data_IF_869845464000
#
_entry.id   IF_869845464000
#
_cell.length_a   1.000
_cell.length_b   1.000
_cell.length_c   1.000
_cell.angle_alpha   90.00
_cell.angle_beta   90.00
_cell.angle_gamma   90.00
#
_symmetry.space_group_name_H-M   'P 1'
#
loop_
_entity.id
_entity.type
_entity.pdbx_description
1 polymer ?
#
# COMPACT_ATOMS: atom_id res chain seq x y z
N UNK A 1 5.42 -69.60 -44.74
CA UNK A 1 5.80 -69.04 -43.31
C UNK A 1 5.29 -67.77 -43.15
N UNK A 2 3.95 -67.30 -42.57
CA UNK A 2 3.57 -65.87 -42.56
C UNK A 2 4.00 -65.67 -40.99
N UNK A 3 4.74 -64.21 -40.81
CA UNK A 3 5.18 -64.14 -39.17
C UNK A 3 4.08 -62.98 -39.00
N UNK A 4 3.09 -63.13 -38.59
CA UNK A 4 2.14 -62.56 -37.61
C UNK A 4 3.00 -60.98 -36.40
N UNK A 5 2.62 -60.06 -37.00
CA UNK A 5 3.11 -59.04 -35.74
C UNK A 5 2.00 -58.47 -35.09
N UNK A 6 2.24 -58.78 -34.07
CA UNK A 6 1.78 -58.40 -32.96
C UNK A 6 2.11 -56.60 -32.79
N UNK A 7 0.69 -55.88 -33.35
CA UNK A 7 0.86 -54.72 -32.62
C UNK A 7 0.41 -54.31 -31.00
N UNK A 8 1.23 -54.30 -30.36
CA UNK A 8 0.75 -53.96 -28.73
C UNK A 8 0.38 -52.71 -28.90
N UNK A 9 -1.12 -52.26 -28.57
CA UNK A 9 -2.01 -50.81 -28.21
C UNK A 9 -1.39 -50.70 -26.99
N UNK A 10 -0.70 -49.69 -26.38
CA UNK A 10 -0.48 -48.90 -25.52
C UNK A 10 -1.69 -48.34 -25.05
N UNK A 11 -2.69 -48.07 -23.74
CA UNK A 11 -3.16 -47.02 -23.36
C UNK A 11 -2.65 -45.96 -23.23
N UNK A 12 -3.06 -45.24 -23.85
CA UNK A 12 -2.62 -43.65 -23.52
C UNK A 12 -3.46 -43.05 -22.24
N UNK A 13 -3.63 -43.28 -20.73
CA UNK A 13 -4.05 -42.86 -20.02
C UNK A 13 -3.99 -41.27 -19.99
N UNK A 14 -4.84 -40.91 -20.64
CA UNK A 14 -5.06 -38.59 -20.62
C UNK A 14 -5.68 -38.48 -18.87
N UNK A 15 -4.52 -38.02 -17.99
CA UNK A 15 -4.82 -38.08 -17.04
C UNK A 15 -5.48 -36.36 -17.27
N UNK A 16 -6.55 -36.33 -16.54
CA UNK A 16 -6.97 -34.75 -16.94
C UNK A 16 -6.80 -34.36 -15.74
N UNK A 17 -5.94 -33.15 -15.35
CA UNK A 17 -5.66 -32.41 -14.40
C UNK A 17 -6.78 -31.35 -14.17
N UNK A 18 -7.93 -31.62 -13.11
CA UNK A 18 -8.73 -30.91 -12.97
C UNK A 18 -8.04 -29.63 -11.96
N UNK A 19 -7.68 -28.58 -12.64
CA UNK A 19 -7.27 -27.03 -11.73
C UNK A 19 -8.34 -26.76 -11.35
N UNK A 20 -8.70 -26.76 -10.02
CA UNK A 20 -9.62 -26.62 -8.98
C UNK A 20 -9.33 -24.78 -8.81
N UNK A 21 -10.42 -23.66 -9.41
CA UNK A 21 -10.15 -22.40 -9.08
C UNK A 21 -9.62 -22.34 -7.59
N UNK A 22 -8.57 -21.34 -7.51
CA UNK A 22 -7.91 -20.62 -6.43
C UNK A 22 -9.11 -20.35 -5.76
N UNK A 23 -9.37 -20.94 -4.59
CA UNK A 23 -10.29 -19.90 -3.35
C UNK A 23 -9.65 -18.63 -3.64
N UNK A 24 -10.64 -17.91 -3.84
CA UNK A 24 -10.17 -16.27 -2.92
C UNK A 24 -10.09 -16.59 -1.36
N UNK A 25 -8.81 -15.69 -1.63
CA UNK A 25 -8.47 -15.38 0.09
C UNK A 25 -9.58 -14.79 0.49
N UNK A 26 -10.15 -15.29 2.37
CA UNK A 26 -11.20 -14.77 2.88
C UNK A 26 -10.65 -13.22 3.12
N UNK A 27 -11.29 -12.32 2.27
CA UNK A 27 -11.71 -10.91 2.53
C UNK A 27 -11.87 -10.39 4.30
N UNK A 28 -10.48 -10.21 5.17
CA UNK A 28 -11.01 -9.63 6.17
C UNK A 28 -12.23 -9.14 6.12
N UNK A 29 -12.82 -9.50 7.46
CA UNK A 29 -14.43 -8.54 7.60
C UNK A 29 -14.54 -7.06 7.91
N UNK A 30 -14.90 -6.50 6.67
CA UNK A 30 -15.10 -5.22 6.68
C UNK A 30 -14.45 -4.48 7.69
N UNK A 31 -13.22 -3.85 6.64
CA UNK A 31 -12.55 -2.08 6.88
C UNK A 31 -12.96 -1.19 5.57
N UNK A 32 -13.61 -0.81 6.05
CA UNK A 32 -14.77 -0.07 4.93
C UNK A 32 -13.74 1.04 4.60
N UNK A 33 -12.52 0.85 3.93
CA UNK A 33 -11.57 1.54 2.34
C UNK A 33 -10.45 0.88 2.44
N UNK A 34 -10.21 -0.08 1.16
CA UNK A 34 -9.30 -0.69 0.87
C UNK A 34 -8.77 0.39 -0.04
N UNK A 35 -7.36 0.09 0.37
CA UNK A 35 -6.80 0.89 -0.40
C UNK A 35 -6.56 0.27 -2.27
N UNK A 36 -5.80 0.94 -2.76
CA UNK A 36 -5.81 0.81 -4.77
C UNK A 36 -5.19 -1.36 -4.54
N UNK A 37 -3.76 -1.40 -3.86
CA UNK A 37 -3.68 -2.65 -3.81
C UNK A 37 -4.33 -3.56 -3.15
N UNK A 38 -5.19 -3.06 -2.32
CA UNK A 38 -5.82 -4.13 -1.49
C UNK A 38 -7.06 -4.89 -2.55
N UNK A 39 -8.08 -3.59 -3.33
CA UNK A 39 -8.80 -3.57 -4.17
C UNK A 39 -8.75 -4.38 -5.04
N UNK A 40 -7.31 -4.52 -5.54
CA UNK A 40 -6.88 -4.93 -6.75
C UNK A 40 -6.01 -6.33 -6.73
N UNK A 41 -6.36 -6.88 -5.90
CA UNK A 41 -5.29 -8.06 -5.52
C UNK A 41 -3.65 -7.64 -5.49
N UNK A 42 -3.49 -6.40 -5.13
CA UNK A 42 -2.19 -6.46 -4.84
C UNK A 42 -1.38 -6.26 -6.37
N UNK A 43 -2.04 -5.92 -7.58
CA UNK A 43 -2.16 -6.05 -8.79
C UNK A 43 -1.28 -4.37 -9.11
N UNK A 44 -1.91 -3.65 -8.41
CA UNK A 44 -1.44 -2.07 -8.39
C UNK A 44 -1.38 -1.26 -7.56
N UNK A 45 -0.36 -0.37 -7.78
CA UNK A 45 -0.10 0.37 -6.64
C UNK A 45 -0.98 1.78 -6.68
N UNK A 46 -0.51 2.71 -5.36
CA UNK A 46 -1.21 3.83 -5.80
C UNK A 46 -0.54 5.12 -6.63
N UNK A 47 -1.25 5.88 -7.40
CA UNK A 47 -0.73 7.11 -7.70
C UNK A 47 -0.66 8.46 -6.81
N UNK A 48 -0.07 9.00 -7.20
CA UNK A 48 0.06 10.77 -6.22
C UNK A 48 -1.60 11.03 -5.82
N UNK A 49 -2.52 10.71 -7.00
CA UNK A 49 -3.78 11.67 -6.66
C UNK A 49 -4.71 10.87 -5.39
N UNK A 50 -4.22 9.02 -5.91
CA UNK A 50 -4.99 8.41 -5.12
C UNK A 50 -4.63 8.12 -3.70
N UNK A 51 -3.40 8.99 -3.46
CA UNK A 51 -2.63 9.24 -1.97
C UNK A 51 -3.41 10.08 -1.61
N UNK A 52 -3.29 10.98 -2.37
CA UNK A 52 -4.10 12.26 -1.59
C UNK A 52 -5.99 12.28 -1.49
N UNK A 53 -6.14 11.26 -2.48
CA UNK A 53 -7.66 11.25 -2.11
C UNK A 53 -8.12 10.27 -0.74
N UNK A 54 -7.14 9.26 -0.97
CA UNK A 54 -7.19 8.10 0.33
C UNK A 54 -6.86 8.87 1.77
N UNK A 55 -5.94 10.19 1.74
CA UNK A 55 -5.56 10.79 3.00
C UNK A 55 -6.72 11.56 3.53
N UNK A 56 -7.35 12.39 2.34
CA UNK A 56 -8.80 13.32 2.51
C UNK A 56 -10.23 12.26 3.39
N UNK A 57 -10.24 10.65 2.56
CA UNK A 57 -11.43 9.96 3.19
C UNK A 57 -11.22 9.67 4.41
N UNK A 58 -9.74 9.38 4.94
CA UNK A 58 -9.12 9.21 6.31
C UNK A 58 -9.39 10.66 6.92
N UNK A 59 -9.36 12.00 6.63
CA UNK A 59 -9.38 12.87 7.44
C UNK A 59 -10.77 13.22 7.70
N UNK A 60 -11.91 12.62 7.13
CA UNK A 60 -13.21 13.14 6.80
C UNK A 60 -14.01 11.98 7.65
N UNK A 61 -13.04 11.00 8.23
CA UNK A 61 -13.83 10.12 9.61
C UNK A 61 -12.75 10.07 10.29
N UNK A 62 -11.91 11.28 10.50
CA UNK A 62 -11.16 10.78 12.24
C UNK A 62 -10.59 12.58 12.27
N UNK A 63 -11.15 12.89 13.68
CA UNK A 63 -10.49 14.46 13.87
C UNK A 63 -8.85 13.87 14.55
N UNK A 64 -8.69 12.65 14.69
CA UNK A 64 -7.16 12.15 15.15
C UNK A 64 -5.97 12.40 14.22
N UNK A 65 -6.14 13.28 12.88
CA UNK A 65 -5.07 13.66 12.25
C UNK A 65 -5.38 14.73 11.32
N UNK A 66 -4.35 15.41 11.03
CA UNK A 66 -4.12 16.95 10.07
C UNK A 66 -3.01 16.56 9.18
N UNK A 67 -3.23 17.35 8.16
CA UNK A 67 -2.20 17.00 6.86
C UNK A 67 -1.99 18.85 6.67
N UNK A 68 -0.56 18.52 6.09
CA UNK A 68 0.23 19.91 6.17
C UNK A 68 1.22 19.30 5.09
N UNK A 69 1.49 20.75 4.07
CA UNK A 69 2.34 20.34 3.35
C UNK A 69 3.65 20.59 3.62
N UNK A 70 4.66 19.07 3.34
CA UNK A 70 5.93 19.37 4.14
C UNK A 70 6.50 19.79 2.80
N UNK A 71 6.71 19.69 1.36
CA UNK A 71 7.05 20.43 0.74
C UNK A 71 6.62 20.22 -0.74
N UNK A 72 6.68 20.98 -1.50
CA UNK A 72 6.29 21.43 -3.17
C UNK A 72 7.43 20.66 -3.69
N UNK A 73 7.02 20.38 -4.98
CA UNK A 73 7.80 19.07 -5.53
C UNK A 73 8.28 19.88 -6.84
N UNK A 74 9.22 19.88 -7.72
CA UNK A 74 9.81 20.48 -8.81
C UNK A 74 8.39 20.48 -10.06
N UNK A 75 7.65 19.66 -10.06
CA UNK A 75 6.31 19.03 -10.98
C UNK A 75 5.49 19.95 -10.70
N UNK A 76 5.29 20.73 -9.15
CA UNK A 76 4.33 21.67 -8.41
C UNK A 76 3.40 20.74 -7.31
N UNK A 77 4.14 19.42 -6.90
CA UNK A 77 2.83 18.75 -6.18
C UNK A 77 2.74 18.71 -4.89
N UNK A 78 2.43 18.95 -4.10
CA UNK A 78 2.01 18.90 -2.50
C UNK A 78 2.33 17.59 -1.69
N UNK A 79 3.65 17.35 -1.49
CA UNK A 79 4.12 16.30 -0.66
C UNK A 79 3.45 16.45 0.75
N UNK A 80 2.49 15.35 0.89
CA UNK A 80 1.73 15.60 2.41
C UNK A 80 2.68 15.37 3.36
N UNK A 81 2.94 15.81 4.79
CA UNK A 81 2.81 15.96 6.10
C UNK A 81 1.77 14.94 6.93
N UNK A 82 1.46 13.77 7.07
CA UNK A 82 0.07 14.04 7.98
C UNK A 82 1.15 13.59 9.53
N UNK A 83 0.22 14.43 10.44
CA UNK A 83 0.21 14.61 11.74
C UNK A 83 -1.39 13.66 12.24
N UNK A 84 -0.62 12.43 13.12
CA UNK A 84 -1.57 11.53 13.78
C UNK A 84 -1.34 11.72 15.26
N UNK A 85 -2.38 11.39 16.36
CA UNK A 85 -2.33 11.10 17.58
C UNK A 85 -3.76 11.35 18.02
N UNK A 86 -3.25 10.77 19.33
CA UNK A 86 -4.93 10.67 20.31
C UNK A 86 -4.62 11.22 21.88
N UNK A 87 -4.69 12.25 22.08
CA UNK A 87 -5.33 13.39 21.46
C UNK A 87 -3.87 14.12 20.07
N UNK A 88 -4.88 14.38 19.15
CA UNK A 88 -3.93 15.15 18.40
C UNK A 88 -3.43 16.70 18.65
N UNK A 89 -2.13 16.38 18.80
CA UNK A 89 -1.79 18.14 18.68
C UNK A 89 -1.77 18.93 18.50
N UNK A 90 -1.96 19.78 18.93
CA UNK A 90 -2.65 21.02 17.85
C UNK A 90 -1.71 21.97 16.74
N UNK A 91 -0.24 21.90 17.77
CA UNK A 91 0.95 22.54 16.70
C UNK A 91 2.14 21.42 17.11
N UNK A 92 3.20 22.07 16.59
CA UNK A 92 4.34 21.30 16.74
C UNK A 92 5.03 21.52 18.29
N UNK A 93 4.75 23.30 18.57
CA UNK A 93 5.16 23.27 19.88
C UNK A 93 4.47 22.48 21.04
N UNK A 94 3.44 21.72 21.04
CA UNK A 94 2.47 21.23 21.50
C UNK A 94 2.71 19.60 21.54
N UNK A 95 3.17 19.32 20.79
CA UNK A 95 3.93 18.19 20.11
C UNK A 95 5.06 17.53 20.95
N UNK A 96 6.07 18.73 20.88
CA UNK A 96 7.33 18.78 21.70
C UNK A 96 6.81 18.81 22.93
N UNK A 97 6.12 19.16 23.41
CA UNK A 97 5.63 19.50 25.11
C UNK A 97 5.25 18.00 25.44
N UNK A 98 4.79 17.42 24.11
CA UNK A 98 3.95 16.33 25.04
C UNK A 98 5.04 15.06 25.79
N UNK A 99 4.50 13.87 26.27
CA UNK A 99 5.17 12.99 26.78
C UNK A 99 5.32 11.84 26.29
N UNK A 100 4.49 11.77 24.76
CA UNK A 100 4.15 10.85 23.76
C UNK A 100 5.39 10.65 22.90
N UNK A 101 6.26 9.81 22.21
CA UNK A 101 7.16 9.80 21.46
C UNK A 101 7.07 10.30 20.10
N UNK A 102 7.35 10.76 19.04
CA UNK A 102 7.12 11.15 18.41
C UNK A 102 7.96 10.43 16.90
N UNK A 103 6.95 9.20 16.10
CA UNK A 103 7.52 8.59 14.83
C UNK A 103 7.60 9.43 13.88
N UNK A 104 8.65 9.43 13.31
CA UNK A 104 8.56 9.89 11.77
C UNK A 104 8.63 8.66 10.88
N UNK A 105 7.46 8.32 9.99
CA UNK A 105 7.56 7.23 8.94
C UNK A 105 7.57 8.03 7.53
N UNK A 106 8.66 7.69 6.73
CA UNK A 106 8.46 7.98 5.35
C UNK A 106 8.63 6.59 4.25
N UNK A 107 7.71 7.29 3.43
CA UNK A 107 7.67 5.66 2.23
C UNK A 107 8.07 6.53 0.98
N UNK A 108 8.42 5.86 0.04
CA UNK A 108 8.38 6.19 -1.55
C UNK A 108 9.53 6.70 -1.82
N UNK A 109 10.57 6.99 -1.01
CA UNK A 109 11.88 7.79 -1.07
C UNK A 109 12.44 7.50 -2.96
N UNK A 110 12.48 6.65 -2.96
CA UNK A 110 12.68 5.85 -4.45
C UNK A 110 11.34 5.69 -5.44
N UNK A 111 11.02 5.58 -6.68
CA UNK A 111 10.26 5.23 -7.54
C UNK A 111 10.38 3.78 -7.48
N UNK A 112 9.31 3.24 -7.97
CA UNK A 112 8.96 1.43 -7.87
C UNK A 112 9.09 1.39 -6.47
N UNK A 113 9.38 1.90 -5.32
CA UNK A 113 9.48 1.00 -3.83
C UNK A 113 8.25 1.88 -3.15
N UNK A 114 7.07 0.90 -3.94
CA UNK A 114 5.93 1.63 -3.75
C UNK A 114 5.03 0.61 -2.31
N UNK A 115 5.99 -0.59 -2.04
CA UNK A 115 5.79 -1.18 -0.47
C UNK A 115 5.50 -0.35 0.50
N UNK A 116 6.20 0.49 0.57
CA UNK A 116 6.14 1.37 1.84
C UNK A 116 5.45 2.67 1.96
N UNK A 117 4.62 3.26 0.46
CA UNK A 117 3.56 4.23 0.49
C UNK A 117 2.22 3.45 0.46
N UNK A 118 2.22 2.05 0.23
CA UNK A 118 1.42 1.54 0.33
C UNK A 118 1.14 1.14 1.56
N UNK A 119 1.94 0.28 2.45
CA UNK A 119 1.75 -0.07 3.59
C UNK A 119 1.70 1.31 4.55
N UNK A 120 2.11 2.20 4.19
CA UNK A 120 1.70 3.08 4.92
C UNK A 120 0.08 3.68 5.49
N UNK A 121 -0.19 3.50 4.05
CA UNK A 121 -2.15 3.90 3.79
C UNK A 121 -2.58 2.97 4.69
N UNK A 122 -2.42 2.09 4.39
CA UNK A 122 -3.17 1.06 5.30
C UNK A 122 -2.54 0.56 6.80
N UNK A 123 -1.37 1.15 7.33
CA UNK A 123 -1.59 1.23 8.87
C UNK A 123 -2.19 2.79 9.38
N UNK A 124 -2.05 3.70 8.57
CA UNK A 124 -3.00 5.46 8.82
C UNK A 124 -4.24 4.71 8.96
N UNK A 125 -4.84 3.75 8.10
CA UNK A 125 -6.72 3.47 7.98
C UNK A 125 -6.42 2.50 9.52
N UNK A 126 -5.52 1.90 9.49
CA UNK A 126 -5.97 0.63 11.09
C UNK A 126 -5.85 1.73 12.10
N UNK A 127 -4.87 2.56 12.50
CA UNK A 127 -4.20 3.27 13.66
C UNK A 127 -5.74 4.31 13.83
N UNK A 128 -6.69 4.73 12.72
CA UNK A 128 -7.48 5.61 12.51
C UNK A 128 -8.82 5.29 13.04
N UNK A 129 -9.75 4.15 12.13
CA UNK A 129 -10.61 3.65 11.88
C UNK A 129 -10.27 2.00 12.43
N UNK A 130 -8.98 1.51 12.48
CA UNK A 130 -9.56 -0.07 12.71
C UNK A 130 -8.61 -0.13 14.50
N UNK A 131 -8.06 -1.74 14.30
CA UNK A 131 -7.51 -2.45 15.56
C UNK A 131 -6.65 -1.87 16.27
N UNK A 132 -5.68 -0.65 15.80
CA UNK A 132 -4.23 -0.09 16.17
C UNK A 132 -4.38 0.88 16.37
N UNK A 133 -5.63 1.28 17.35
CA UNK A 133 -5.85 2.37 17.70
C UNK A 133 -5.14 3.27 18.78
N UNK A 134 -4.57 2.12 19.55
CA UNK A 134 -4.00 2.60 20.92
C UNK A 134 -2.47 2.60 20.89
N UNK A 135 -2.25 2.70 19.54
CA UNK A 135 -1.22 3.09 18.74
C UNK A 135 -0.59 4.78 19.01
N UNK A 136 -2.11 5.23 18.62
CA UNK A 136 -2.18 6.97 18.37
C UNK A 136 -2.18 7.21 19.71
N UNK A 137 -2.82 6.97 21.18
CA UNK A 137 -2.56 7.11 22.07
C UNK A 137 -1.39 6.91 22.89
N UNK A 138 -0.49 6.21 22.17
CA UNK A 138 0.91 6.09 22.58
C UNK A 138 2.02 6.92 22.48
N UNK A 139 1.79 7.46 21.22
CA UNK A 139 2.82 7.91 20.26
C UNK A 139 2.00 9.04 19.26
N UNK A 140 2.79 9.93 18.77
CA UNK A 140 2.70 10.76 17.68
C UNK A 140 3.13 10.68 16.68
N UNK A 141 2.71 10.42 15.30
CA UNK A 141 2.89 10.01 14.52
C UNK A 141 3.40 11.28 13.17
N UNK A 142 4.33 11.62 12.40
CA UNK A 142 4.32 12.42 11.62
C UNK A 142 4.99 11.16 10.58
N UNK A 143 4.23 11.61 9.27
CA UNK A 143 4.01 10.19 8.40
C UNK A 143 3.79 10.96 6.68
N UNK A 144 4.75 10.47 6.10
CA UNK A 144 4.73 10.92 4.76
C UNK A 144 4.89 9.95 3.55
N UNK A 145 3.69 9.05 3.42
CA UNK A 145 3.50 8.30 2.39
C UNK A 145 4.11 8.23 1.09
N UNK A 146 4.40 9.70 0.37
CA UNK A 146 4.90 9.71 -0.89
C UNK A 146 5.76 10.43 -1.00
N UNK A 147 6.98 10.88 -0.48
CA UNK A 147 8.25 11.67 -0.58
C UNK A 147 8.56 11.77 -1.83
N UNK A 148 8.89 10.76 -2.86
CA UNK A 148 9.32 11.10 -4.47
C UNK A 148 7.92 11.19 -5.22
N UNK A 149 6.74 11.84 -5.13
CA UNK A 149 5.93 12.08 -5.96
C UNK A 149 5.98 12.20 -7.23
N UNK A 150 6.95 13.09 -8.16
CA UNK A 150 7.54 13.32 -9.33
C UNK A 150 7.46 11.98 -9.46
N UNK A 151 8.47 11.12 -9.07
CA UNK A 151 8.74 9.53 -9.80
C UNK A 151 8.22 8.35 -9.30
N UNK A 152 7.32 8.66 -8.52
CA UNK A 152 6.29 7.69 -8.41
C UNK A 152 4.64 7.91 -9.60
N UNK A 153 5.25 8.97 -10.49
CA UNK A 153 4.05 9.37 -11.52
C UNK A 153 5.23 8.72 -13.00
N UNK A 154 6.35 8.37 -12.78
CA UNK A 154 7.03 8.12 -13.88
C UNK A 154 6.92 6.73 -14.06
N UNK A 155 6.15 5.49 -14.16
CA UNK A 155 6.10 4.33 -14.21
C UNK A 155 6.93 4.02 -15.95
N UNK A 156 8.02 3.55 -15.38
CA UNK A 156 9.56 3.18 -16.14
C UNK A 156 10.24 2.22 -15.97
N UNK A 157 10.48 0.99 -16.47
CA UNK A 157 11.63 0.38 -16.27
C UNK A 157 12.94 1.11 -16.45
N UNK A 158 13.33 2.70 -17.00
CA UNK A 158 14.21 3.58 -17.32
C UNK A 158 14.19 4.21 -16.08
N UNK A 159 12.84 4.02 -15.29
CA UNK A 159 12.81 5.36 -14.08
C UNK A 159 13.64 4.51 -12.53
N UNK A 160 13.84 3.65 -12.65
CA UNK A 160 14.55 3.04 -11.64
C UNK A 160 15.28 1.52 -12.16
N UNK A 161 16.17 0.91 -12.63
CA UNK A 161 16.48 -0.02 -12.69
C UNK A 161 17.01 -1.13 -11.42
N UNK A 162 15.95 -2.33 -11.46
CA UNK A 162 16.91 -3.51 -11.06
C UNK A 162 15.45 -3.43 -9.80
N UNK A 163 14.54 -3.28 -9.45
CA UNK A 163 13.60 -4.05 -8.75
C UNK A 163 12.46 -5.22 -9.35
N UNK A 164 12.08 -6.14 -8.74
CA UNK A 164 11.98 -7.43 -9.74
C UNK A 164 10.06 -6.53 -9.06
N UNK A 165 9.28 -5.80 -10.43
CA UNK A 165 8.68 -4.99 -9.89
C UNK A 165 6.99 -5.58 -9.91
N UNK A 166 6.13 -5.58 -9.55
CA UNK A 166 4.68 -5.29 -9.96
C UNK A 166 4.50 -5.00 -11.48
N UNK A 167 3.52 -5.29 -12.42
CA UNK A 167 3.89 -4.38 -13.93
C UNK A 167 3.88 -3.07 -13.91
N UNK A 168 2.96 -2.81 -12.68
CA UNK A 168 3.37 -0.96 -12.63
C UNK A 168 3.87 -0.43 -11.57
N UNK A 169 4.93 -0.07 -11.22
CA UNK A 169 5.96 0.34 -10.34
C UNK A 169 6.92 1.11 -10.42
#
# INVERSE_FOLDING_TARGET
>A
MRRMIDRLILPVCLTLWLVAPAAAAPQSPGIALPTQPEATGFRKSNHFDDVISYIRELQARSDKLRVETLLRTAEGREVPLVVMGDPLPGSPAAAQADARPIVFLQGNIHAGEVEGKDSLLMLMRDMLLGDKRELLRRNIYLVVPIFNADSNERISPQNRSYMPNPEEG
#
